data_IF_163046763631
#
_entry.id   IF_163046763631
#
_cell.length_a   1.000
_cell.length_b   1.000
_cell.length_c   1.000
_cell.angle_alpha   90.00
_cell.angle_beta   90.00
_cell.angle_gamma   90.00
#
_symmetry.space_group_name_H-M   'P 1'
#
loop_
_entity.id
_entity.type
_entity.pdbx_description
1 polymer ?
#
# COMPACT_ATOMS: atom_id res chain seq x y z
N UNK A 1 -27.75 29.46 -8.06
CA UNK A 1 -28.01 28.72 -7.40
C UNK A 1 -27.48 27.86 -6.56
N UNK A 2 -27.56 27.77 -5.27
CA UNK A 2 -26.35 27.11 -4.33
C UNK A 2 -27.17 25.89 -3.93
N UNK A 3 -26.15 24.87 -3.25
CA UNK A 3 -26.78 23.50 -2.86
C UNK A 3 -26.41 22.05 -3.63
N UNK A 4 -26.17 21.23 -3.12
CA UNK A 4 -25.97 20.66 -1.78
C UNK A 4 -24.44 19.69 -1.65
N UNK A 5 -23.71 19.94 -1.18
CA UNK A 5 -22.94 18.86 -0.27
C UNK A 5 -23.49 17.84 0.25
N UNK A 6 -23.46 16.31 -0.29
CA UNK A 6 -23.77 15.28 0.83
C UNK A 6 -22.86 14.71 1.21
N UNK A 7 -22.35 15.28 2.70
CA UNK A 7 -21.59 14.00 3.75
C UNK A 7 -21.71 12.78 3.33
N UNK A 8 -20.92 11.88 3.31
CA UNK A 8 -20.83 10.70 3.23
C UNK A 8 -19.59 10.25 4.47
N UNK A 9 -19.31 9.82 5.36
CA UNK A 9 -18.33 8.95 6.10
C UNK A 9 -17.10 8.12 4.77
N UNK A 10 -15.84 8.72 4.66
CA UNK A 10 -15.48 7.96 3.61
C UNK A 10 -13.94 7.61 4.91
N UNK A 11 -14.52 6.73 5.32
CA UNK A 11 -13.67 5.49 6.49
C UNK A 11 -12.85 4.78 4.84
N UNK A 12 -11.41 5.33 5.23
CA UNK A 12 -10.29 4.83 4.88
C UNK A 12 -10.24 4.41 3.71
N UNK A 13 -10.77 4.85 2.74
CA UNK A 13 -10.70 4.40 1.36
C UNK A 13 -9.35 4.17 1.05
N UNK A 14 -8.35 3.01 0.94
CA UNK A 14 -7.44 3.05 0.45
C UNK A 14 -6.99 3.38 -1.36
N UNK A 15 -6.94 4.40 -1.92
CA UNK A 15 -6.92 4.40 -3.28
C UNK A 15 -5.66 3.81 -3.99
N UNK A 16 -4.70 2.85 -3.50
CA UNK A 16 -3.53 2.10 -3.88
C UNK A 16 -4.15 1.19 -4.69
N UNK A 17 -3.68 1.53 -6.30
CA UNK A 17 -3.49 0.73 -6.94
C UNK A 17 -2.57 -0.72 -7.02
N UNK A 18 -3.07 -2.29 -6.84
CA UNK A 18 -2.27 -3.25 -6.50
C UNK A 18 -1.79 -3.47 -7.64
N UNK A 19 -2.00 -3.74 -8.79
CA UNK A 19 -1.14 -4.38 -9.58
C UNK A 19 -0.29 -3.02 -10.25
N UNK A 20 -0.35 -1.52 -10.12
CA UNK A 20 0.28 -0.39 -10.38
C UNK A 20 1.48 -0.77 -8.86
N UNK A 21 1.20 -0.95 -8.04
CA UNK A 21 2.04 -0.95 -6.80
C UNK A 21 2.79 -2.21 -6.61
N UNK A 22 2.33 -3.19 -7.30
CA UNK A 22 3.44 -4.51 -8.05
C UNK A 22 4.04 -4.32 -8.77
N UNK A 23 3.92 -3.62 -9.91
CA UNK A 23 4.32 -3.33 -10.87
C UNK A 23 6.15 -2.55 -10.23
N UNK A 24 5.28 -0.87 -9.47
CA UNK A 24 6.60 -0.31 -8.90
C UNK A 24 7.34 -1.46 -7.94
N UNK A 25 6.86 -1.80 -7.22
CA UNK A 25 7.77 -2.93 -6.24
C UNK A 25 8.48 -3.99 -7.02
N UNK A 26 8.52 -4.43 -8.08
CA UNK A 26 9.68 -4.69 -8.95
C UNK A 26 10.02 -4.14 -9.55
N UNK A 27 10.26 -3.19 -10.04
CA UNK A 27 10.95 -2.10 -10.49
C UNK A 27 11.87 -1.85 -9.24
N UNK A 28 11.60 -1.48 -8.08
CA UNK A 28 12.32 -1.29 -6.61
C UNK A 28 13.39 -2.78 -6.52
N UNK A 29 12.41 -3.74 -6.35
CA UNK A 29 13.39 -5.04 -6.18
C UNK A 29 14.38 -5.32 -7.17
N UNK A 30 14.31 -5.23 -8.52
CA UNK A 30 14.84 -5.32 -9.47
C UNK A 30 16.55 -4.12 -9.52
N UNK A 31 15.94 -2.80 -9.37
CA UNK A 31 17.23 -1.54 -9.72
C UNK A 31 17.97 -0.96 -8.65
N UNK A 32 16.72 -1.28 -7.69
CA UNK A 32 17.35 -0.36 -5.98
C UNK A 32 17.94 -1.46 -4.80
N UNK A 33 16.95 -1.85 -4.61
CA UNK A 33 17.56 -3.50 -3.76
C UNK A 33 18.65 -4.09 -3.63
N UNK A 34 19.47 -4.06 -4.65
CA UNK A 34 20.71 -4.79 -5.24
C UNK A 34 21.62 -3.49 -4.73
N UNK A 35 21.40 -2.20 -4.94
CA UNK A 35 22.37 -1.25 -4.81
C UNK A 35 21.92 -1.36 -2.87
N UNK A 36 20.65 -1.44 -2.65
CA UNK A 36 20.70 -0.88 -0.68
C UNK A 36 21.43 -2.27 -0.16
N UNK A 37 21.37 -3.66 -0.81
CA UNK A 37 22.06 -5.07 -0.15
C UNK A 37 23.95 -4.72 -0.23
N UNK A 38 24.59 -4.55 -1.57
CA UNK A 38 25.64 -4.04 -1.79
C UNK A 38 26.35 -3.46 -1.50
N UNK A 39 25.89 -2.20 -0.91
CA UNK A 39 26.21 -0.97 -0.12
C UNK A 39 25.63 -1.40 1.61
N UNK A 40 25.06 -2.31 1.87
CA UNK A 40 24.61 -2.61 3.24
C UNK A 40 24.02 -1.28 3.94
N UNK A 41 23.23 -0.63 2.79
CA UNK A 41 22.40 0.37 3.27
C UNK A 41 21.21 0.36 3.54
N UNK A 42 20.77 0.67 5.52
CA UNK A 42 19.82 0.54 5.94
C UNK A 42 18.63 2.01 5.28
N UNK A 43 17.69 1.44 5.17
CA UNK A 43 16.30 2.16 4.67
C UNK A 43 15.92 2.39 5.90
N UNK A 44 15.75 3.77 5.89
CA UNK A 44 15.09 4.55 7.43
C UNK A 44 13.64 3.56 7.38
N UNK A 45 12.55 3.14 8.20
CA UNK A 45 11.72 2.87 8.37
C UNK A 45 10.58 3.67 8.37
N UNK A 46 11.10 5.17 8.25
CA UNK A 46 10.00 6.19 7.03
C UNK A 46 10.04 6.39 6.05
N UNK A 47 10.59 5.44 5.33
CA UNK A 47 11.30 5.98 3.98
C UNK A 47 9.98 5.18 3.01
N UNK A 48 9.40 5.90 2.06
CA UNK A 48 8.34 5.17 1.64
C UNK A 48 8.71 3.76 0.60
N UNK A 49 9.88 3.50 0.16
CA UNK A 49 10.41 2.77 -0.18
C UNK A 49 10.95 1.38 0.88
N UNK A 50 10.59 1.48 1.72
CA UNK A 50 10.91 1.05 3.42
C UNK A 50 10.57 -0.72 2.72
N UNK A 51 10.49 -1.78 2.65
CA UNK A 51 9.82 -3.01 2.60
C UNK A 51 8.77 -2.92 3.67
N UNK A 52 8.70 -2.89 4.30
CA UNK A 52 7.75 -3.22 5.60
C UNK A 52 6.97 -1.74 5.21
N UNK A 53 7.20 -0.84 4.64
CA UNK A 53 6.00 0.20 4.01
C UNK A 53 4.99 -0.36 2.64
N UNK A 54 5.46 -1.17 2.06
CA UNK A 54 4.96 -1.96 0.87
C UNK A 54 3.58 -2.19 1.41
N UNK A 55 2.45 -1.58 1.31
CA UNK A 55 0.98 -1.89 1.60
C UNK A 55 0.22 -3.67 1.37
N UNK A 56 1.16 -3.97 0.18
CA UNK A 56 0.36 -5.25 -0.03
C UNK A 56 1.56 -6.34 0.17
N UNK A 57 2.70 -6.15 0.12
CA UNK A 57 3.90 -6.42 0.39
C UNK A 57 3.35 -8.01 0.96
N UNK A 58 2.75 -8.48 2.00
CA UNK A 58 2.35 -9.26 2.97
C UNK A 58 1.31 -10.44 1.84
N UNK A 59 0.15 -9.71 1.44
CA UNK A 59 -0.87 -10.29 0.50
C UNK A 59 0.10 -10.76 -0.45
N UNK A 60 1.03 -10.27 -1.14
CA UNK A 60 1.66 -10.73 -2.45
C UNK A 60 2.41 -11.91 -2.01
N UNK A 61 3.07 -11.86 -0.67
CA UNK A 61 3.99 -13.30 -0.39
C UNK A 61 3.41 -14.41 -0.06
N UNK A 62 2.03 -13.80 0.16
CA UNK A 62 0.72 -14.96 0.07
C UNK A 62 -0.09 -15.49 -1.08
N UNK A 63 1.03 -15.51 -2.34
CA UNK A 63 0.35 -15.97 -3.61
C UNK A 63 0.83 -17.06 -3.65
N UNK A 64 0.05 -18.03 -3.81
CA UNK A 64 1.47 -19.71 -3.89
C UNK A 64 0.43 -19.98 -5.90
N UNK A 65 1.51 -19.88 -6.64
CA UNK A 65 1.21 -19.92 -8.21
C UNK A 65 1.19 -21.67 -7.69
N UNK A 66 0.30 -23.08 -7.72
CA UNK A 66 0.25 -23.99 -7.92
C UNK A 66 1.14 -24.83 -8.91
N UNK A 67 -0.01 -24.14 -10.00
CA UNK A 67 0.16 -24.58 -11.65
C UNK A 67 -0.19 -23.53 -12.84
N UNK A 68 -0.43 -23.62 -14.19
CA UNK A 68 -0.50 -22.56 -15.23
C UNK A 68 -1.74 -22.19 -14.59
N UNK A 69 -2.81 -22.89 -14.61
CA UNK A 69 -3.91 -22.01 -13.86
C UNK A 69 -4.58 -22.81 -12.35
N UNK A 70 -3.83 -22.56 -11.78
CA UNK A 70 -4.09 -22.51 -9.86
C UNK A 70 -2.84 -21.45 -9.21
N UNK A 71 -3.78 -20.77 -8.72
CA UNK A 71 -3.62 -19.82 -7.78
C UNK A 71 -3.98 -20.32 -6.76
N UNK A 72 -2.99 -20.25 -5.26
CA UNK A 72 -3.53 -20.87 -3.79
C UNK A 72 -3.77 -19.15 -3.03
N UNK A 73 -4.44 -19.03 -2.45
CA UNK A 73 -4.13 -18.10 -1.04
C UNK A 73 -3.24 -18.64 0.55
N UNK A 74 -2.10 -17.78 0.70
CA UNK A 74 -1.57 -18.48 1.57
C UNK A 74 -2.17 -18.37 2.91
N UNK A 75 -2.76 -17.25 3.49
CA UNK A 75 -3.55 -17.50 4.19
C UNK A 75 -5.04 -18.59 4.95
N UNK A 76 -6.15 -18.85 3.98
CA UNK A 76 -7.19 -19.71 3.78
C UNK A 76 -7.29 -20.94 3.07
N UNK A 77 -5.98 -20.83 2.36
CA UNK A 77 -5.42 -22.70 1.35
C UNK A 77 -6.23 -22.40 -0.03
N UNK A 78 -7.73 -21.56 0.07
CA UNK A 78 -8.69 -21.55 -1.38
C UNK A 78 -8.08 -21.61 -2.57
N UNK A 79 -8.51 -22.21 -3.70
CA UNK A 79 -7.74 -21.86 -4.70
C UNK A 79 -8.67 -21.31 -5.64
N UNK A 80 -7.70 -20.94 -6.95
CA UNK A 80 -8.31 -19.94 -7.92
C UNK A 80 -7.74 -19.77 -9.15
N UNK A 81 -8.55 -20.15 -10.35
CA UNK A 81 -8.12 -20.14 -11.62
C UNK A 81 -7.31 -19.15 -12.07
N UNK A 82 -7.02 -17.90 -11.46
CA UNK A 82 -6.05 -17.27 -11.82
C UNK A 82 -5.93 -16.34 -10.81
N UNK A 83 -4.53 -15.45 -11.59
CA UNK A 83 -3.99 -14.64 -9.73
C UNK A 83 -5.18 -13.89 -10.00
N UNK A 84 -5.69 -13.24 -10.63
CA UNK A 84 -6.93 -11.85 -10.92
C UNK A 84 -7.97 -12.37 -9.55
N UNK A 85 -8.21 -13.49 -9.58
CA UNK A 85 -9.46 -14.09 -8.93
C UNK A 85 -9.12 -14.31 -7.34
N UNK A 86 -7.65 -14.07 -7.03
CA UNK A 86 -6.75 -14.42 -5.67
C UNK A 86 -6.42 -13.12 -5.35
N UNK A 87 -6.30 -11.99 -6.24
CA UNK A 87 -6.46 -10.73 -6.15
C UNK A 87 -7.51 -9.90 -5.00
N UNK A 88 -8.74 -10.36 -5.96
CA UNK A 88 -10.08 -10.25 -5.56
C UNK A 88 -10.22 -10.79 -4.57
N UNK A 89 -10.01 -12.12 -3.99
CA UNK A 89 -9.91 -12.46 -2.63
C UNK A 89 -9.52 -11.57 -1.92
N UNK A 90 -8.26 -11.50 -2.07
CA UNK A 90 -7.89 -10.86 -1.13
C UNK A 90 -8.26 -9.46 -0.44
N UNK A 91 -8.93 -8.63 -1.71
CA UNK A 91 -9.61 -7.05 -1.43
C UNK A 91 -10.86 -7.46 -0.64
N UNK A 92 -11.43 -8.79 -0.86
CA UNK A 92 -12.78 -9.25 0.08
C UNK A 92 -12.98 -9.29 1.20
N UNK A 93 -12.22 -10.20 1.49
CA UNK A 93 -11.62 -11.53 2.38
C UNK A 93 -10.52 -11.31 3.74
N UNK A 94 -9.40 -10.58 3.27
CA UNK A 94 -8.12 -10.36 3.63
C UNK A 94 -7.42 -9.07 3.81
N UNK A 95 -8.62 -7.73 3.57
CA UNK A 95 -8.27 -6.36 3.55
C UNK A 95 -8.20 -5.77 4.65
N UNK A 96 -8.39 -6.81 5.97
CA UNK A 96 -7.86 -6.27 7.59
C UNK A 96 -6.38 -6.72 7.47
N UNK A 97 -6.02 -7.63 6.42
CA UNK A 97 -4.27 -7.60 6.40
C UNK A 97 -3.28 -7.30 5.81
N UNK A 98 -4.24 -5.70 5.60
CA UNK A 98 -2.97 -4.66 5.02
C UNK A 98 -1.97 -4.00 5.57
N UNK A 99 -0.77 -3.88 5.70
CA UNK A 99 -0.12 -3.07 5.90
C UNK A 99 -0.08 -1.45 6.34
N UNK A 100 -1.25 -1.52 6.63
CA UNK A 100 -1.87 0.40 7.28
C UNK A 100 -1.14 0.75 7.99
N UNK A 101 -0.06 0.87 8.36
CA UNK A 101 1.16 0.91 9.79
C UNK A 101 2.15 2.30 8.84
N UNK A 102 1.00 2.98 8.06
CA UNK A 102 1.56 4.53 8.01
C UNK A 102 0.63 5.29 7.87
N UNK A 103 -0.71 5.70 8.39
CA UNK A 103 -1.22 6.58 8.35
C UNK A 103 -1.52 6.83 9.74
N UNK A 104 -1.01 6.76 10.93
CA UNK A 104 -1.06 7.80 11.84
C UNK A 104 -0.42 8.40 11.99
N UNK A 105 0.40 9.63 11.35
CA UNK A 105 1.33 10.51 12.21
C UNK A 105 1.25 11.90 11.68
N UNK A 106 0.09 12.66 12.10
CA UNK A 106 -0.21 14.08 12.02
C UNK A 106 -0.27 15.11 11.05
N UNK A 107 -0.86 15.67 10.93
CA UNK A 107 -1.38 17.14 10.98
C UNK A 107 0.33 18.30 10.69
N UNK A 108 -0.12 19.12 9.81
CA UNK A 108 0.32 20.47 9.66
C UNK A 108 0.42 21.12 8.25
N UNK A 109 -0.26 21.46 8.03
CA UNK A 109 -0.79 22.43 7.13
C UNK A 109 -0.69 23.67 7.77
N UNK A 110 0.04 24.61 7.50
CA UNK A 110 -0.35 26.25 8.29
C UNK A 110 0.70 26.86 7.73
N UNK A 111 0.94 26.82 6.32
CA UNK A 111 1.28 28.26 5.20
C UNK A 111 0.49 29.03 5.80
N UNK A 112 0.15 30.58 6.36
CA UNK A 112 -0.50 31.71 6.90
C UNK A 112 -0.23 32.55 6.70
N UNK A 113 1.18 33.26 6.34
CA UNK A 113 0.79 34.81 6.43
C UNK A 113 0.33 35.85 7.30
N UNK A 114 1.19 36.72 7.55
CA UNK A 114 1.40 37.94 7.52
C UNK A 114 0.66 38.77 9.21
N UNK A 115 1.29 39.91 9.77
CA UNK A 115 1.13 41.00 10.47
C UNK A 115 0.98 41.30 11.98
N UNK A 116 1.32 42.20 12.90
CA UNK A 116 1.93 43.54 12.60
C UNK A 116 2.53 43.64 13.78
N UNK A 117 3.31 44.20 13.80
CA UNK A 117 3.52 45.00 14.85
C UNK A 117 2.31 46.14 15.81
N UNK A 118 2.55 46.57 16.63
CA UNK A 118 2.23 47.34 17.58
C UNK A 118 2.53 47.49 19.23
N UNK A 119 3.16 48.47 19.61
CA UNK A 119 3.87 48.64 20.86
C UNK A 119 3.21 48.43 22.01
#
# INVERSE_FOLDING_TARGET
>A
MKKSQTTKDHAHEVHCSRERSRAAWKIIEEYLMPFVEREQYQISSSCKLHPDNHLFSDQEQHKIHVDINEWRCGYCKKSFRAEKFLDQHFDNRHYGLLNVGLRLSNSRNQHGVGSSLAA
#
